data_IF_689610794674
#
_entry.id   IF_689610794674
#
_cell.length_a   1.000
_cell.length_b   1.000
_cell.length_c   1.000
_cell.angle_alpha   90.00
_cell.angle_beta   90.00
_cell.angle_gamma   90.00
#
_symmetry.space_group_name_H-M   'P 1'
#
loop_
_entity.id
_entity.type
_entity.pdbx_description
1 polymer ?
#
# COMPACT_ATOMS: atom_id res chain seq x y z
N UNK A 1 -2.60 15.26 2.18
CA UNK A 1 -1.31 16.02 2.28
C UNK A 1 -0.43 15.27 3.63
N UNK A 2 -1.31 15.43 5.06
CA UNK A 2 -1.14 15.15 6.17
C UNK A 2 0.28 13.92 6.09
N UNK A 3 -0.29 12.44 5.52
CA UNK A 3 0.38 11.46 5.04
C UNK A 3 2.12 11.46 5.02
N UNK A 4 2.30 12.59 4.49
CA UNK A 4 3.74 12.98 3.81
C UNK A 4 4.66 13.14 4.58
N UNK A 5 5.92 13.41 5.06
CA UNK A 5 6.65 13.96 5.35
C UNK A 5 7.17 15.72 5.11
N UNK A 6 6.73 16.39 5.73
CA UNK A 6 6.38 17.67 5.72
C UNK A 6 5.45 18.12 3.85
N UNK A 7 4.58 16.97 3.95
CA UNK A 7 3.65 17.43 3.12
C UNK A 7 4.49 17.49 1.53
N UNK A 8 5.27 16.98 1.64
CA UNK A 8 6.11 16.53 0.16
C UNK A 8 5.37 14.98 -0.05
N UNK A 9 4.89 14.88 -1.14
CA UNK A 9 4.03 13.97 -2.03
C UNK A 9 5.43 13.47 -2.74
N UNK A 10 5.90 12.20 -2.77
CA UNK A 10 6.84 11.47 -4.30
C UNK A 10 6.24 11.78 -5.43
N UNK A 11 7.42 11.97 -6.17
CA UNK A 11 7.32 12.02 -7.67
C UNK A 11 7.12 10.77 -8.17
N UNK A 12 7.73 9.56 -7.69
CA UNK A 12 7.20 8.45 -7.80
C UNK A 12 5.71 7.74 -8.50
N UNK A 13 5.99 7.10 -9.21
CA UNK A 13 4.33 7.03 -9.92
C UNK A 13 3.75 8.16 -10.57
N UNK A 14 3.86 9.36 -10.66
CA UNK A 14 3.21 10.35 -11.59
C UNK A 14 2.86 10.02 -13.09
N UNK A 15 3.42 8.95 -13.40
CA UNK A 15 3.74 8.64 -14.60
C UNK A 15 2.70 7.65 -15.04
N UNK A 16 1.95 7.39 -14.19
CA UNK A 16 1.80 5.87 -14.16
C UNK A 16 0.47 5.91 -15.19
N UNK A 17 -0.02 5.20 -15.74
CA UNK A 17 -1.01 5.43 -16.70
C UNK A 17 -2.21 4.83 -15.58
N UNK A 18 -3.34 6.08 -15.90
CA UNK A 18 -4.18 5.30 -15.19
C UNK A 18 -4.60 5.70 -14.02
N UNK A 19 -3.26 6.25 -12.97
CA UNK A 19 -3.13 6.31 -11.51
C UNK A 19 -4.56 7.17 -11.18
N UNK A 20 -4.72 6.39 -10.09
CA UNK A 20 -5.57 7.51 -9.22
C UNK A 20 -5.41 7.59 -7.66
N UNK A 21 -5.44 9.07 -7.75
CA UNK A 21 -5.00 9.87 -6.22
C UNK A 21 -5.84 9.29 -5.25
N UNK A 22 -6.25 8.61 -3.92
CA UNK A 22 -7.26 8.20 -3.19
C UNK A 22 -6.76 8.30 -1.69
N UNK A 23 -7.76 9.22 -1.11
CA UNK A 23 -7.45 9.33 0.03
C UNK A 23 -8.39 8.49 0.93
N UNK A 24 -8.08 7.22 1.53
CA UNK A 24 -8.58 6.60 2.00
C UNK A 24 -9.57 6.53 2.77
N UNK A 25 -10.73 6.93 2.47
CA UNK A 25 -11.69 7.04 4.04
C UNK A 25 -12.74 5.99 4.31
N UNK A 26 -12.95 6.32 5.73
CA UNK A 26 -13.92 4.76 6.42
C UNK A 26 -13.88 5.18 7.74
N UNK A 27 -15.51 5.03 8.11
CA UNK A 27 -16.03 5.62 8.84
C UNK A 27 -15.89 7.22 9.23
N UNK A 28 -16.04 7.91 7.83
CA UNK A 28 -16.56 9.35 8.02
C UNK A 28 -14.80 9.76 8.16
N UNK A 29 -13.62 9.20 8.42
CA UNK A 29 -12.37 9.69 8.61
C UNK A 29 -11.30 9.22 7.80
N UNK A 30 -10.31 10.25 7.08
CA UNK A 30 -9.14 9.69 6.54
C UNK A 30 -8.56 9.15 7.21
N UNK A 31 -7.65 8.03 6.44
CA UNK A 31 -6.82 6.78 7.59
C UNK A 31 -5.20 6.87 7.03
N UNK A 32 -5.25 6.64 5.66
CA UNK A 32 -4.01 7.25 4.61
C UNK A 32 -3.73 7.52 3.21
N UNK A 33 -3.43 7.58 2.22
CA UNK A 33 -3.24 7.68 0.77
C UNK A 33 -2.14 6.92 0.26
N UNK A 34 -3.19 6.42 -0.77
CA UNK A 34 -3.01 5.65 -2.14
C UNK A 34 -2.93 6.17 -3.29
N UNK A 35 -1.62 5.85 -4.08
CA UNK A 35 -1.57 5.84 -5.41
C UNK A 35 -1.51 4.94 -6.00
N UNK A 36 -3.07 4.78 -6.88
CA UNK A 36 -3.61 3.14 -6.97
C UNK A 36 -3.09 3.56 -8.39
N UNK A 37 -3.06 2.05 -9.01
CA UNK A 37 -2.80 1.86 -10.97
C UNK A 37 -4.15 0.81 -10.83
N UNK A 38 -4.88 1.91 -11.89
CA UNK A 38 -6.29 1.22 -12.49
C UNK A 38 -6.22 0.72 -13.25
N UNK A 39 -4.82 0.26 -14.19
CA UNK A 39 -4.61 -1.02 -15.54
C UNK A 39 -4.21 -1.92 -14.35
N UNK A 40 -3.23 -2.13 -13.91
CA UNK A 40 -2.57 -3.46 -13.00
C UNK A 40 -3.37 -3.35 -11.99
N UNK A 41 -4.31 -2.68 -11.18
CA UNK A 41 -5.28 -3.35 -10.23
C UNK A 41 -4.75 -3.43 -9.10
N UNK A 42 -3.69 -2.57 -8.69
CA UNK A 42 -2.33 -2.46 -7.78
C UNK A 42 -2.30 -1.34 -7.35
N UNK A 43 -2.00 -0.97 -6.15
CA UNK A 43 -1.23 -0.14 -5.38
C UNK A 43 -0.01 0.62 -6.08
N UNK A 44 0.58 2.00 -6.57
CA UNK A 44 2.16 2.12 -6.88
C UNK A 44 2.60 1.82 -5.35
N UNK A 45 1.50 2.74 -4.49
CA UNK A 45 2.35 3.14 -3.20
C UNK A 45 1.31 3.47 -2.18
N UNK A 46 1.44 3.31 -0.92
CA UNK A 46 0.41 3.54 0.28
C UNK A 46 1.22 4.29 1.19
N UNK A 47 0.88 5.46 1.53
CA UNK A 47 1.55 6.56 2.07
C UNK A 47 0.83 6.63 3.62
N UNK A 48 1.12 6.67 4.97
CA UNK A 48 0.61 6.52 6.04
C UNK A 48 1.86 6.96 7.14
N UNK A 49 1.02 7.35 8.04
CA UNK A 49 1.87 7.62 9.87
C UNK A 49 1.63 6.51 10.54
N UNK A 50 2.33 6.18 11.08
CA UNK A 50 2.63 4.54 12.09
C UNK A 50 1.62 5.40 12.87
N UNK A 51 1.00 4.38 14.16
CA UNK A 51 0.48 4.47 14.84
C UNK A 51 0.27 3.38 15.86
N UNK A 52 0.39 3.23 17.35
CA UNK A 52 0.79 1.65 17.64
C UNK A 52 -0.67 1.25 17.67
N UNK A 53 -0.79 -0.43 17.58
CA UNK A 53 -1.99 -0.50 17.14
C UNK A 53 -2.68 -1.12 18.98
N UNK A 54 -3.68 -1.29 19.35
CA UNK A 54 -4.35 -1.49 20.26
C UNK A 54 -4.76 -2.82 20.49
N UNK A 55 -4.34 -3.70 19.74
CA UNK A 55 -4.34 -5.05 20.04
C UNK A 55 -5.84 -5.60 19.44
N UNK A 56 -6.67 -4.70 18.64
CA UNK A 56 -7.93 -4.73 17.72
C UNK A 56 -8.12 -6.27 16.85
N UNK A 57 -9.12 -7.31 16.72
CA UNK A 57 -9.08 -7.86 15.76
C UNK A 57 -9.21 -7.79 14.48
N UNK A 58 -9.11 -8.45 13.80
CA UNK A 58 -9.13 -8.65 12.05
C UNK A 58 -10.76 -8.01 11.41
N UNK A 59 -10.46 -7.43 10.94
CA UNK A 59 -11.98 -6.93 9.96
C UNK A 59 -11.58 -7.94 9.45
N UNK A 60 -13.05 -8.85 9.02
CA UNK A 60 -13.83 -10.12 8.48
C UNK A 60 -14.13 -9.38 6.83
N UNK A 61 -13.89 -8.06 6.40
CA UNK A 61 -15.16 -7.39 5.35
C UNK A 61 -13.55 -6.89 4.47
N UNK A 62 -13.82 -7.11 3.20
CA UNK A 62 -12.90 -6.30 2.05
C UNK A 62 -13.91 -5.04 1.50
N UNK A 63 -13.76 -4.23 1.49
CA UNK A 63 -13.89 -3.05 1.05
C UNK A 63 -13.37 -2.66 -0.87
N UNK A 64 -13.89 -2.23 -1.15
CA UNK A 64 -13.77 -1.06 -2.61
C UNK A 64 -14.16 0.32 -2.29
N UNK A 65 -13.35 1.10 -3.45
CA UNK A 65 -13.87 2.37 -3.51
C UNK A 65 -14.54 2.67 -4.75
N UNK A 66 -15.89 3.00 -4.21
CA UNK A 66 -17.21 3.69 -5.21
C UNK A 66 -16.44 4.85 -5.91
N UNK A 67 -15.69 5.64 -5.93
CA UNK A 67 -15.08 6.27 -6.57
C UNK A 67 -14.86 6.04 -7.84
N UNK A 68 -13.69 4.83 -7.94
CA UNK A 68 -13.43 4.02 -8.84
C UNK A 68 -14.40 3.48 -9.45
N UNK A 69 -15.66 3.63 -9.44
CA UNK A 69 -16.49 2.43 -10.48
C UNK A 69 -17.31 3.67 -11.13
N UNK A 70 -17.49 5.05 -10.09
CA UNK A 70 -17.91 6.07 -10.57
C UNK A 70 -17.83 7.32 -9.72
N UNK A 71 -17.28 7.98 -10.81
CA UNK A 71 -15.93 9.47 -9.83
C UNK A 71 -17.27 10.51 -9.22
N UNK A 72 -18.27 10.33 -9.58
CA UNK A 72 -19.10 11.45 -8.80
C UNK A 72 -19.75 10.48 -7.70
N UNK A 73 -19.31 9.08 -7.61
CA UNK A 73 -19.82 8.78 -5.92
C UNK A 73 -18.86 9.44 -4.84
N UNK A 74 -19.44 8.99 -3.58
CA UNK A 74 -18.69 9.37 -2.14
C UNK A 74 -17.39 8.45 -2.30
N UNK A 75 -16.14 8.93 -1.77
CA UNK A 75 -14.90 8.20 -1.37
C UNK A 75 -15.08 7.43 -0.12
N UNK A 76 -15.56 7.34 0.15
CA UNK A 76 -16.34 6.57 1.47
C UNK A 76 -16.29 4.81 0.96
N UNK A 77 -15.03 4.59 1.77
CA UNK A 77 -14.78 2.75 1.25
C UNK A 77 -15.68 1.89 1.73
N UNK A 78 -16.31 0.79 0.89
CA UNK A 78 -17.58 -0.07 0.79
C UNK A 78 -16.88 -1.32 0.91
N UNK A 79 -18.00 -2.28 1.80
CA UNK A 79 -18.04 -3.62 1.14
C UNK A 79 -18.53 -3.77 -0.26
N UNK A 80 -17.98 -4.70 -1.04
CA UNK A 80 -18.09 -4.92 -2.19
C UNK A 80 -19.73 -5.61 -2.50
N UNK A 81 -19.89 -6.48 -1.69
CA UNK A 81 -21.15 -6.43 -1.72
C UNK A 81 -22.43 -5.99 -1.44
N UNK A 82 -22.03 -5.32 -0.41
CA UNK A 82 -23.18 -4.06 0.13
C UNK A 82 -23.03 -3.01 -1.23
N UNK A 83 -22.21 -2.17 -1.81
CA UNK A 83 -22.03 -1.76 -2.68
C UNK A 83 -22.35 -2.56 -4.00
N UNK A 84 -22.62 -3.20 -4.76
CA UNK A 84 -23.13 -4.27 -5.45
C UNK A 84 -24.63 -4.52 -5.43
N UNK A 85 -25.13 -4.26 -4.01
CA UNK A 85 -26.54 -4.14 -3.62
C UNK A 85 -27.31 -2.94 -4.08
N UNK A 86 -26.75 -1.79 -3.73
CA UNK A 86 -26.99 -0.58 -3.83
C UNK A 86 -27.13 -0.05 -5.03
N UNK A 87 -26.22 -1.08 -6.17
CA UNK A 87 -26.29 -0.27 -7.20
C UNK A 87 -26.10 -1.41 -8.44
N UNK A 88 -27.55 -2.32 -8.33
CA UNK A 88 -27.21 -3.15 -9.26
C UNK A 88 -27.14 -3.22 -10.59
N UNK A 89 -26.51 -4.31 -11.29
CA UNK A 89 -26.38 -3.90 -12.75
C UNK A 89 -25.21 -3.30 -13.51
N UNK A 90 -24.24 -2.55 -11.58
CA UNK A 90 -23.19 -1.86 -11.60
C UNK A 90 -21.58 -2.84 -11.72
N UNK A 91 -21.24 -2.84 -12.71
CA UNK A 91 -20.14 -3.73 -12.65
C UNK A 91 -18.70 -2.72 -11.59
N UNK A 92 -18.75 -3.18 -10.64
CA UNK A 92 -17.54 -2.68 -9.55
C UNK A 92 -16.07 -2.52 -10.33
N UNK A 93 -15.44 -3.80 -10.71
CA UNK A 93 -13.95 -4.63 -11.11
C UNK A 93 -13.42 -3.91 -12.47
N UNK A 94 -14.04 -2.83 -12.82
CA UNK A 94 -13.51 -2.10 -14.08
C UNK A 94 -11.64 -1.94 -13.83
N UNK A 95 -12.31 -0.65 -13.12
CA UNK A 95 -10.59 -0.09 -12.58
C UNK A 95 -10.24 -0.06 -11.18
N UNK A 96 -10.73 -1.26 -10.56
CA UNK A 96 -10.29 -1.96 -9.50
C UNK A 96 -9.95 -3.43 -9.35
N UNK A 97 -9.41 -3.79 -7.83
CA UNK A 97 -9.36 -5.70 -7.94
C UNK A 97 -11.00 -5.37 -7.05
N UNK A 98 -11.21 -7.05 -7.10
CA UNK A 98 -12.56 -7.56 -6.58
C UNK A 98 -11.73 -8.54 -5.48
N UNK A 99 -12.75 -8.64 -4.53
CA UNK A 99 -12.09 -9.71 -3.88
C UNK A 99 -12.43 -11.06 -4.10
N UNK A 100 -13.26 -11.35 -5.19
CA UNK A 100 -13.45 -13.19 -6.16
C UNK A 100 -12.00 -12.84 -6.74
N UNK A 101 -11.34 -12.01 -7.18
CA UNK A 101 -9.94 -11.97 -7.89
C UNK A 101 -8.92 -12.55 -7.04
N UNK A 102 -8.73 -12.15 -5.65
CA UNK A 102 -7.86 -13.00 -5.03
C UNK A 102 -8.54 -14.53 -4.62
N UNK A 103 -9.55 -15.07 -4.37
CA UNK A 103 -10.18 -16.28 -4.04
C UNK A 103 -9.84 -17.08 -5.17
N UNK A 104 -8.86 -18.46 -4.52
CA UNK A 104 -8.24 -19.47 -5.10
C UNK A 104 -7.24 -19.43 -6.30
N UNK A 105 -6.36 -17.90 -5.42
CA UNK A 105 -5.71 -17.05 -6.62
C UNK A 105 -4.20 -17.82 -6.38
N UNK A 106 -4.14 -18.62 -5.16
CA UNK A 106 -3.21 -19.06 -4.60
C UNK A 106 -2.33 -17.35 -4.23
N UNK A 107 -2.77 -16.69 -4.24
CA UNK A 107 -1.78 -15.00 -3.79
C UNK A 107 -2.99 -14.77 -2.13
N UNK A 108 -1.87 -14.20 -1.44
CA UNK A 108 -2.58 -13.45 -0.44
C UNK A 108 -2.65 -12.25 -0.55
N UNK A 109 -3.77 -11.48 0.16
CA UNK A 109 -4.39 -10.38 0.14
C UNK A 109 -2.97 -9.42 0.82
N UNK A 110 -1.75 -9.65 0.25
CA UNK A 110 -0.96 -8.81 0.88
C UNK A 110 -0.92 -7.39 1.38
N UNK A 111 -1.00 -6.55 2.49
CA UNK A 111 -1.02 -5.08 2.44
C UNK A 111 0.08 -4.56 2.72
N UNK A 112 0.26 -3.41 1.90
CA UNK A 112 0.90 -2.36 1.48
C UNK A 112 1.18 -1.42 3.25
N UNK A 113 -0.22 -0.86 3.57
CA UNK A 113 -0.25 -0.20 4.77
C UNK A 113 -1.07 -1.28 5.82
N UNK A 114 0.08 -2.14 6.62
CA UNK A 114 -0.16 -3.27 7.56
C UNK A 114 -0.91 -3.03 8.61
N UNK A 115 -2.04 -3.77 9.02
CA UNK A 115 -3.22 -3.35 10.02
C UNK A 115 -2.40 -3.72 11.79
N UNK A 116 -1.30 -3.53 11.52
CA UNK A 116 -0.39 -3.93 12.66
C UNK A 116 0.22 -2.42 12.94
N UNK A 117 0.26 -1.45 12.42
CA UNK A 117 0.27 -0.22 12.41
C UNK A 117 -0.58 0.73 12.43
N UNK A 118 -2.05 0.24 12.75
CA UNK A 118 -3.12 1.39 13.47
C UNK A 118 -3.65 0.92 14.24
N UNK A 119 -4.54 1.62 15.48
CA UNK A 119 -5.02 1.24 16.00
C UNK A 119 -6.70 1.57 15.79
N UNK A 120 -7.68 0.31 16.01
CA UNK A 120 -9.26 0.29 15.60
C UNK A 120 -9.52 2.45 15.44
N UNK A 121 -10.45 2.60 14.60
CA UNK A 121 -10.55 2.34 13.22
C UNK A 121 -9.56 2.02 12.13
N UNK A 122 -8.78 2.75 12.13
CA UNK A 122 -7.56 3.10 11.13
C UNK A 122 -6.94 1.82 10.65
N UNK A 123 -7.12 0.82 11.60
CA UNK A 123 -6.74 -0.88 11.22
C UNK A 123 -7.88 -1.85 10.62
N UNK A 124 -9.37 -1.02 10.47
CA UNK A 124 -10.12 -1.81 9.38
C UNK A 124 -10.12 -0.99 8.09
N UNK A 125 -9.59 0.26 8.28
CA UNK A 125 -9.54 0.76 7.01
C UNK A 125 -8.62 0.15 6.12
N UNK A 126 -7.16 -0.42 6.52
CA UNK A 126 -6.39 -0.96 5.44
C UNK A 126 -6.70 -2.17 4.75
N UNK A 127 -8.00 -2.65 5.06
CA UNK A 127 -9.06 -3.83 4.38
C UNK A 127 -10.00 -3.70 3.03
N UNK A 128 -8.99 -2.40 2.51
CA UNK A 128 -9.36 -1.79 1.21
C UNK A 128 -8.34 -2.61 0.33
N UNK A 129 -9.13 -3.36 -0.90
CA UNK A 129 -8.36 -3.62 -2.04
C UNK A 129 -7.46 -3.35 -2.76
N UNK A 130 -7.78 -1.41 -2.48
CA UNK A 130 -6.82 -0.21 -3.23
C UNK A 130 -5.41 -0.63 -2.34
N UNK A 131 -5.26 -1.27 -0.81
CA UNK A 131 -4.24 -1.17 -0.16
C UNK A 131 -3.60 -2.74 -0.59
N UNK A 132 -4.17 -3.80 -1.10
CA UNK A 132 -3.33 -4.66 -1.07
C UNK A 132 -2.82 -4.95 -2.65
N UNK A 133 -1.72 -6.21 -2.54
CA UNK A 133 -1.32 -6.47 -3.76
C UNK A 133 -1.45 -8.42 -4.03
N UNK A 134 -1.40 -8.97 -4.66
CA UNK A 134 -1.26 -10.64 -4.96
C UNK A 134 0.23 -10.66 -4.44
N UNK A 135 -0.25 -10.83 -2.97
CA UNK A 135 1.39 -10.81 -2.43
C UNK A 135 1.75 -13.02 -2.59
N UNK A 136 2.93 -13.35 -2.78
CA UNK A 136 3.40 -14.54 -2.50
C UNK A 136 3.13 -15.12 -1.08
N UNK A 137 2.38 -16.28 -0.81
CA UNK A 137 1.95 -16.35 0.66
C UNK A 137 3.04 -16.73 1.69
N UNK A 138 4.03 -17.27 1.74
CA UNK A 138 5.69 -17.53 2.28
C UNK A 138 6.22 -16.18 2.48
N UNK A 139 6.17 -15.47 1.50
CA UNK A 139 6.72 -13.86 1.90
C UNK A 139 6.06 -13.20 3.06
N UNK A 140 4.40 -13.11 2.29
CA UNK A 140 3.95 -12.40 3.50
C UNK A 140 3.91 -12.72 4.48
N UNK A 141 3.89 -14.02 4.67
CA UNK A 141 3.61 -15.10 6.36
C UNK A 141 4.69 -14.56 7.25
N UNK A 142 5.97 -14.65 6.60
CA UNK A 142 7.11 -14.87 6.94
C UNK A 142 8.03 -13.58 6.57
N UNK A 143 8.66 -13.78 5.68
CA UNK A 143 9.83 -12.82 5.89
C UNK A 143 9.20 -11.24 5.71
N UNK A 144 8.37 -10.88 5.38
CA UNK A 144 7.55 -9.22 4.71
C UNK A 144 6.89 -9.38 6.42
N UNK A 145 6.17 -10.50 6.90
CA UNK A 145 5.78 -10.11 8.51
C UNK A 145 6.52 -9.92 9.38
N UNK A 146 7.89 -10.44 9.35
CA UNK A 146 9.10 -10.34 10.61
C UNK A 146 9.34 -9.14 10.23
N UNK A 147 9.51 -8.22 8.96
CA UNK A 147 10.36 -6.80 8.53
C UNK A 147 9.64 -6.12 8.98
N UNK A 148 7.95 -6.09 9.38
CA UNK A 148 6.78 -5.33 9.27
C UNK A 148 6.66 -5.01 11.15
N UNK A 149 7.23 -6.49 11.57
CA UNK A 149 7.16 -6.25 13.09
C UNK A 149 8.51 -5.82 13.64
N UNK A 150 9.51 -5.53 12.82
CA UNK A 150 10.70 -5.44 13.36
C UNK A 150 10.70 -3.42 13.25
N UNK A 151 9.78 -3.29 11.96
CA UNK A 151 9.48 -1.99 12.00
C UNK A 151 9.02 -1.03 12.94
N UNK A 152 7.60 -2.22 13.63
CA UNK A 152 6.76 -1.94 14.77
C UNK A 152 7.72 -1.46 15.83
N UNK A 153 8.36 -2.02 16.19
CA UNK A 153 9.64 -2.17 17.29
C UNK A 153 10.08 -1.10 17.54
N UNK A 154 11.00 -0.81 16.47
CA UNK A 154 11.69 0.06 15.97
C UNK A 154 11.01 1.46 16.17
N UNK A 155 9.97 2.14 15.50
CA UNK A 155 8.97 3.06 15.08
C UNK A 155 8.62 3.10 17.16
N UNK A 156 7.98 2.13 17.72
CA UNK A 156 7.71 2.40 18.88
C UNK A 156 8.52 2.79 20.16
N UNK A 157 9.87 1.92 19.91
CA UNK A 157 11.39 2.56 20.72
C UNK A 157 11.88 4.25 20.30
N UNK A 158 12.13 4.52 19.42
CA UNK A 158 12.72 5.89 18.57
C UNK A 158 11.85 6.92 18.14
N UNK A 159 10.68 6.40 17.65
CA UNK A 159 10.30 7.66 16.70
C UNK A 159 8.86 8.56 17.57
N UNK A 160 9.03 9.62 17.77
CA UNK A 160 7.51 10.07 17.91
C UNK A 160 6.80 10.18 16.87
N UNK A 161 7.06 10.55 15.98
CA UNK A 161 6.32 9.95 14.58
C UNK A 161 7.02 9.33 13.53
N UNK A 162 6.50 8.55 12.50
CA UNK A 162 7.20 7.76 11.71
C UNK A 162 6.14 7.88 10.20
N UNK A 163 6.79 8.31 9.33
CA UNK A 163 5.91 8.72 8.12
C UNK A 163 6.62 7.17 7.16
N UNK A 164 5.84 6.93 6.47
CA UNK A 164 5.89 5.55 5.97
C UNK A 164 5.62 5.63 4.21
N UNK A 165 5.90 5.16 3.60
CA UNK A 165 5.64 4.73 2.35
C UNK A 165 6.06 3.33 2.27
N UNK A 166 4.79 2.02 1.49
CA UNK A 166 5.29 1.10 1.35
C UNK A 166 4.58 0.57 -0.25
N UNK A 167 5.10 0.32 -1.14
CA UNK A 167 4.58 0.26 -2.67
C UNK A 167 5.01 -1.24 -2.91
N UNK A 168 4.39 -1.39 -4.71
CA UNK A 168 4.75 -2.60 -5.28
C UNK A 168 5.26 -2.50 -6.84
N UNK A 169 6.24 -3.10 -7.04
CA UNK A 169 6.48 -2.99 -9.11
C UNK A 169 5.94 -3.93 -9.39
N UNK A 170 5.15 -3.11 -11.03
CA UNK A 170 4.33 -4.34 -11.47
C UNK A 170 5.37 -5.13 -12.17
N UNK A 171 4.52 -6.35 -12.20
CA UNK A 171 5.53 -7.75 -13.09
C UNK A 171 5.35 -7.43 -14.74
N UNK A 172 5.64 -7.23 -16.19
CA UNK A 172 5.51 -7.16 -17.30
C UNK A 172 4.47 -7.93 -17.19
N UNK A 173 4.33 -9.61 -17.65
CA UNK A 173 3.19 -9.87 -17.81
C UNK A 173 2.59 -11.13 -16.44
N UNK A 174 2.99 -10.94 -15.44
CA UNK A 174 2.11 -11.92 -14.17
C UNK A 174 0.43 -11.53 -14.13
N UNK A 175 -0.12 -12.55 -13.73
CA UNK A 175 -1.53 -11.72 -13.76
C UNK A 175 -1.85 -12.98 -13.05
N UNK A 176 -2.95 -12.53 -12.20
CA UNK A 176 -4.18 -13.28 -11.41
C UNK A 176 -5.46 -13.18 -12.79
N UNK A 177 -5.52 -14.54 -13.49
CA UNK A 177 -6.40 -14.80 -14.80
C UNK A 177 -7.49 -15.15 -14.03
N UNK A 178 -9.37 -14.85 -14.16
CA UNK A 178 -10.09 -15.07 -14.13
C UNK A 178 -11.13 -15.05 -14.95
N UNK A 179 -12.06 -16.46 -15.40
CA UNK A 179 -12.56 -16.55 -16.37
C UNK A 179 -11.96 -16.05 -18.07
N UNK A 180 -10.38 -16.36 -18.31
CA UNK A 180 -9.90 -15.67 -19.32
C UNK A 180 -9.35 -14.05 -19.55
N UNK A 181 -9.58 -13.97 -18.65
CA UNK A 181 -9.38 -12.22 -17.98
C UNK A 181 -8.52 -11.92 -17.47
N UNK A 182 -7.40 -11.20 -17.33
CA UNK A 182 -6.12 -10.53 -16.55
C UNK A 182 -7.20 -9.52 -15.86
N UNK A 183 -6.93 -9.65 -14.76
CA UNK A 183 -7.60 -8.91 -13.73
C UNK A 183 -6.69 -8.43 -12.84
N UNK A 184 -5.74 -8.41 -11.88
CA UNK A 184 -5.18 -8.14 -11.21
C UNK A 184 -3.63 -8.42 -11.48
N UNK A 185 -2.76 -7.73 -12.01
CA UNK A 185 -1.00 -7.56 -11.72
C UNK A 185 -0.52 -8.27 -10.55
N UNK A 186 0.08 -9.30 -10.54
CA UNK A 186 1.13 -10.17 -9.40
C UNK A 186 2.16 -9.38 -9.80
N UNK A 187 2.84 -8.37 -8.72
CA UNK A 187 4.05 -7.25 -9.03
C UNK A 187 5.36 -8.24 -8.49
N UNK A 188 6.34 -7.78 -9.33
CA UNK A 188 8.27 -8.56 -9.37
C UNK A 188 8.28 -8.31 -7.73
N UNK A 189 8.55 -7.35 -7.18
CA UNK A 189 8.45 -6.40 -6.02
C UNK A 189 7.76 -6.02 -5.02
N UNK A 190 7.97 -5.80 -3.90
CA UNK A 190 7.46 -4.99 -3.34
C UNK A 190 8.89 -4.11 -2.21
N UNK A 191 8.43 -3.26 -2.06
CA UNK A 191 9.40 -1.84 -1.08
C UNK A 191 8.58 -1.01 -0.04
N UNK A 192 9.46 -0.64 0.85
CA UNK A 192 8.85 0.10 1.64
C UNK A 192 10.29 1.04 1.95
N UNK A 193 9.41 2.59 2.52
CA UNK A 193 10.73 3.38 2.99
C UNK A 193 10.52 4.31 3.64
N UNK A 194 10.80 4.74 5.38
CA UNK A 194 10.14 5.60 6.32
C UNK A 194 10.80 6.43 6.66
N UNK A 195 10.83 7.59 7.24
CA UNK A 195 11.04 8.73 8.00
C UNK A 195 10.94 8.61 9.30
N UNK A 196 11.57 8.58 10.07
CA UNK A 196 11.74 8.61 11.54
C UNK A 196 11.78 9.88 12.09
N UNK A 197 11.01 10.46 12.91
CA UNK A 197 11.12 12.22 13.12
C UNK A 197 10.77 12.35 15.15
N UNK A 198 11.45 13.46 15.18
CA UNK A 198 11.26 13.54 16.67
C UNK A 198 10.04 14.40 17.48
N UNK A 199 9.68 14.87 18.37
CA UNK A 199 8.66 15.75 18.80
C UNK A 199 8.08 16.83 18.01
N UNK A 200 9.60 17.47 17.86
CA UNK A 200 9.85 18.93 16.67
C UNK A 200 9.60 18.82 15.10
N UNK A 201 9.50 17.72 14.60
CA UNK A 201 9.64 16.98 13.28
C UNK A 201 10.56 17.06 12.94
N UNK A 202 11.95 16.86 13.28
CA UNK A 202 13.39 16.74 13.08
C UNK A 202 13.67 15.34 12.54
N UNK A 203 14.25 14.82 11.88
CA UNK A 203 14.59 13.71 11.13
C UNK A 203 15.52 13.02 12.18
N UNK A 204 15.43 11.78 12.51
CA UNK A 204 16.12 11.04 13.57
C UNK A 204 17.03 9.83 12.84
N UNK A 205 15.58 8.93 12.02
CA UNK A 205 16.26 8.19 10.93
C UNK A 205 15.76 7.39 9.96
N UNK A 206 16.31 7.33 8.74
CA UNK A 206 15.83 6.54 7.98
C UNK A 206 15.88 5.61 7.12
N UNK A 207 15.03 4.51 6.46
CA UNK A 207 15.24 3.86 5.88
C UNK A 207 14.78 3.04 5.09
N UNK A 208 14.99 1.82 4.49
CA UNK A 208 14.15 1.70 3.32
C UNK A 208 14.60 -0.40 3.47
N UNK A 209 13.46 -1.12 2.49
CA UNK A 209 13.77 -2.40 2.18
C UNK A 209 13.24 -2.48 0.99
N UNK A 210 13.41 -3.81 0.19
CA UNK A 210 12.98 -4.44 -0.91
C UNK A 210 13.03 -5.81 -0.87
N UNK A 211 12.28 -6.50 -1.44
CA UNK A 211 11.44 -7.75 -1.30
C UNK A 211 11.26 -8.31 -2.71
N UNK A 212 11.77 -9.59 -3.75
CA UNK A 212 11.56 -10.07 -4.64
C UNK A 212 10.02 -11.14 -4.08
N UNK A 213 9.18 -10.59 -4.34
CA UNK A 213 7.67 -11.51 -4.68
C UNK A 213 7.52 -12.75 -4.97
N UNK A 214 8.77 -13.31 -4.62
CA UNK A 214 8.37 -14.81 -4.58
C UNK A 214 8.91 -15.58 -3.42
N UNK A 215 8.99 -17.33 -3.58
CA UNK A 215 9.21 -18.20 -2.58
C UNK A 215 10.69 -17.79 -1.89
N UNK A 216 11.88 -17.44 -2.72
CA UNK A 216 12.64 -16.48 -1.69
C UNK A 216 12.98 -16.21 -0.55
N UNK A 217 11.96 -15.68 -0.06
CA UNK A 217 10.95 -15.19 1.33
C UNK A 217 12.63 -14.40 1.70
N UNK A 218 13.03 -13.38 0.98
CA UNK A 218 14.04 -12.57 1.49
C UNK A 218 13.39 -10.76 1.30
N UNK A 219 13.93 -9.92 2.42
CA UNK A 219 14.20 -8.93 2.46
C UNK A 219 15.49 -8.27 2.61
N UNK A 220 15.69 -7.67 2.09
CA UNK A 220 16.98 -6.60 1.50
C UNK A 220 17.11 -5.41 2.63
N UNK A 221 17.07 -4.91 3.02
CA UNK A 221 17.79 -3.63 4.12
C UNK A 221 18.46 -2.73 2.89
N UNK A 222 17.93 -1.27 2.84
CA UNK A 222 18.65 -0.22 1.98
C UNK A 222 18.32 0.85 2.92
N UNK A 223 18.79 1.97 2.20
CA UNK A 223 18.98 3.37 2.45
C UNK A 223 18.17 3.87 1.57
N UNK A 224 17.80 5.50 1.95
CA UNK A 224 16.90 6.21 1.01
C UNK A 224 17.36 6.47 -0.53
N UNK A 225 18.66 6.09 -0.36
CA UNK A 225 19.40 6.52 -1.84
C UNK A 225 19.41 5.66 -2.74
N UNK A 226 19.71 4.26 -2.00
CA UNK A 226 20.34 2.52 -2.36
C UNK A 226 18.23 2.10 -3.08
N UNK A 227 17.27 2.45 -1.95
CA UNK A 227 15.97 2.29 -2.67
C UNK A 227 15.57 3.32 -3.89
N UNK A 228 16.32 4.64 -4.01
CA UNK A 228 15.97 5.02 -5.17
C UNK A 228 16.70 4.44 -6.48
N UNK A 229 17.91 3.95 -6.35
CA UNK A 229 18.80 3.61 -7.15
C UNK A 229 18.26 2.13 -7.07
N UNK A 230 17.66 1.08 -6.54
CA UNK A 230 16.88 0.20 -7.19
C UNK A 230 15.77 0.33 -8.03
N UNK A 231 14.51 1.52 -7.55
CA UNK A 231 13.36 1.81 -8.28
C UNK A 231 13.95 2.30 -9.57
N UNK A 232 14.38 2.92 -9.55
CA UNK A 232 15.17 3.60 -11.03
C UNK A 232 15.65 2.29 -12.04
N UNK A 233 16.60 0.92 -11.14
CA UNK A 233 17.04 0.56 -12.01
C UNK A 233 15.77 -0.50 -13.06
N UNK A 234 14.49 -1.02 -11.61
CA UNK A 234 13.82 -2.09 -12.10
C UNK A 234 12.68 -1.62 -12.45
N UNK A 235 12.38 -0.01 -12.68
CA UNK A 235 11.08 0.75 -13.55
C UNK A 235 11.55 1.42 -14.86
N UNK A 236 12.69 1.81 -14.91
CA UNK A 236 13.68 2.72 -15.83
C UNK A 236 12.74 3.62 -15.89
N UNK A 237 12.15 4.15 -14.48
CA UNK A 237 11.62 5.32 -14.70
C UNK A 237 12.68 6.55 -13.27
N UNK A 238 12.71 7.80 -13.73
CA UNK A 238 13.30 8.68 -12.64
C UNK A 238 12.71 8.75 -11.59
N UNK A 239 13.47 8.08 -10.22
CA UNK A 239 12.88 8.69 -9.18
C UNK A 239 13.61 9.64 -8.48
N UNK A 240 12.74 10.60 -8.23
CA UNK A 240 12.80 11.78 -7.23
C UNK A 240 13.01 11.43 -5.88
N UNK A 241 13.04 12.42 -4.82
CA UNK A 241 12.95 12.20 -2.84
C UNK A 241 11.73 11.67 -2.87
N UNK A 242 11.88 10.57 -2.30
CA UNK A 242 10.29 9.80 -1.57
C UNK A 242 9.74 10.58 -0.16
N UNK A 243 10.92 11.34 0.23
CA UNK A 243 10.48 12.27 1.18
C UNK A 243 11.18 13.40 1.27
N UNK A 244 10.76 14.47 1.82
CA UNK A 244 11.21 16.28 1.73
C UNK A 244 12.54 15.73 2.31
N UNK A 245 13.75 16.75 1.46
CA UNK A 245 15.06 16.19 1.91
C UNK A 245 15.57 14.84 1.67
N UNK A 246 15.09 13.66 1.91
CA UNK A 246 15.35 12.36 1.49
C UNK A 246 15.26 12.17 3.28
N UNK A 247 14.64 12.67 4.12
CA UNK A 247 14.96 12.72 5.45
C UNK A 247 15.97 12.96 5.93
N UNK A 248 16.61 13.52 5.28
CA UNK A 248 17.87 13.87 6.08
C UNK A 248 18.01 15.50 7.07
N UNK A 249 18.54 15.67 8.60
CA UNK A 249 18.16 16.47 9.30
C UNK A 249 19.12 17.87 8.68
#
# INVERSE_FOLDING_TARGET
MKYFYKEKVPEWGLSTPGAARLCQRFVNRYHFATLYDTVHRIAVYAAYQFEPSNGGGRERRWFVEPQLVNMTWQAEMKDGYWLGKDHPGVYQGERQALNEDYTHSGFDRGHLNPNGHHPVPGRNATFTLTNVVPQNPKLNQNAWRIHESQLTDMFKQKCSKAYVLVGAIPSEDNWIIKNNVKRVNIPDYLWNAYCCVDNNNRPLQSGAAAARNTEENLVEELDLDELREFLQEVSNQPVGELFYNNCRA
#
